data_IF_733086314902
#
_entry.id   IF_733086314902
#
_cell.length_a   1.000
_cell.length_b   1.000
_cell.length_c   1.000
_cell.angle_alpha   90.00
_cell.angle_beta   90.00
_cell.angle_gamma   90.00
#
_symmetry.space_group_name_H-M   'P 1'
#
loop_
_entity.id
_entity.type
_entity.pdbx_description
1 polymer ?
#
# COMPACT_ATOMS: atom_id res chain seq x y z
N UNK A 1 -3.47 -66.87 21.42
CA UNK A 1 -4.35 -66.26 21.15
C UNK A 1 -4.65 -65.05 20.47
N UNK A 2 -4.29 -64.24 19.95
CA UNK A 2 -4.27 -63.14 19.61
C UNK A 2 -5.49 -62.17 18.94
N UNK A 3 -6.04 -60.86 20.08
CA UNK A 3 -6.93 -60.60 19.62
C UNK A 3 -6.43 -58.95 19.31
N UNK A 4 -6.61 -59.20 18.15
CA UNK A 4 -6.63 -57.70 16.98
C UNK A 4 -7.90 -57.23 16.85
N UNK A 5 -8.45 -56.28 18.16
CA UNK A 5 -9.51 -55.70 17.93
C UNK A 5 -9.27 -53.84 16.51
N UNK A 6 -9.94 -54.47 15.90
CA UNK A 6 -10.26 -53.52 14.82
C UNK A 6 -11.28 -52.17 15.06
N UNK A 7 -10.64 -51.01 15.13
CA UNK A 7 -11.42 -49.78 15.28
C UNK A 7 -12.41 -49.74 14.05
N UNK A 8 -13.20 -50.10 13.71
CA UNK A 8 -14.20 -49.49 12.57
C UNK A 8 -14.58 -47.68 13.10
N UNK A 9 -13.71 -46.78 12.25
CA UNK A 9 -14.49 -45.44 12.37
C UNK A 9 -15.24 -45.55 11.02
N UNK A 10 -16.46 -45.05 11.23
CA UNK A 10 -17.45 -44.66 10.63
C UNK A 10 -17.65 -43.40 9.71
N UNK A 11 -16.94 -43.43 8.14
CA UNK A 11 -17.00 -41.98 7.65
C UNK A 11 -17.98 -41.84 7.17
N UNK A 12 -18.65 -40.64 7.08
CA UNK A 12 -19.78 -40.58 6.84
C UNK A 12 -19.96 -39.13 5.66
N UNK A 13 -20.82 -38.99 4.89
CA UNK A 13 -20.69 -38.33 4.11
C UNK A 13 -21.22 -36.73 3.86
N UNK A 14 -20.48 -35.82 3.92
CA UNK A 14 -20.89 -34.43 4.79
C UNK A 14 -21.40 -33.42 3.27
N UNK A 15 -22.25 -33.03 2.93
CA UNK A 15 -22.76 -32.11 2.22
C UNK A 15 -22.97 -30.88 2.79
N UNK A 16 -23.05 -29.55 1.64
CA UNK A 16 -23.29 -28.67 1.99
C UNK A 16 -23.25 -27.68 1.02
N UNK A 17 -23.30 -26.02 1.03
CA UNK A 17 -23.50 -24.95 0.52
C UNK A 17 -22.64 -24.00 0.33
N UNK A 18 -22.33 -23.56 -0.57
CA UNK A 18 -21.18 -22.63 -0.16
C UNK A 18 -21.71 -21.08 -0.59
N UNK A 19 -21.66 -20.45 -0.05
CA UNK A 19 -22.07 -18.79 -0.66
C UNK A 19 -21.10 -17.64 0.05
N UNK A 20 -20.99 -16.56 -0.65
CA UNK A 20 -20.23 -15.27 -0.24
C UNK A 20 -21.16 -14.60 0.69
N UNK A 21 -20.64 -13.20 0.80
CA UNK A 21 -21.43 -12.21 1.67
C UNK A 21 -22.76 -11.74 1.10
N UNK A 22 -23.08 -11.42 -0.25
CA UNK A 22 -23.93 -11.67 -0.98
C UNK A 22 -25.38 -12.62 -0.98
N UNK A 23 -24.41 -13.76 -0.32
CA UNK A 23 -25.55 -14.55 -0.68
C UNK A 23 -25.16 -15.54 -1.92
N UNK A 24 -24.37 -14.91 -2.73
CA UNK A 24 -23.91 -15.85 -4.22
C UNK A 24 -23.59 -16.83 -4.02
N UNK A 25 -23.48 -18.03 -4.88
CA UNK A 25 -23.55 -19.40 -4.79
C UNK A 25 -21.81 -19.42 -5.29
N UNK A 26 -20.83 -20.08 -4.54
CA UNK A 26 -19.33 -19.79 -4.71
C UNK A 26 -18.95 -21.59 -5.62
N UNK A 27 -18.72 -21.24 -6.88
CA UNK A 27 -18.21 -22.58 -7.55
C UNK A 27 -16.47 -22.68 -7.21
N UNK A 28 -15.80 -23.88 -6.97
CA UNK A 28 -14.49 -24.24 -7.44
C UNK A 28 -13.67 -23.68 -6.01
N UNK A 29 -14.84 -23.74 -4.77
CA UNK A 29 -14.27 -23.89 -3.68
C UNK A 29 -13.55 -24.92 -3.38
N UNK A 30 -12.46 -25.18 -2.77
CA UNK A 30 -11.82 -26.28 -2.44
C UNK A 30 -11.78 -26.52 -1.43
N UNK A 31 -12.88 -27.77 -1.09
CA UNK A 31 -13.03 -28.52 0.33
C UNK A 31 -11.92 -29.41 0.73
N UNK A 32 -11.21 -29.08 2.02
CA UNK A 32 -10.17 -30.45 2.39
C UNK A 32 -10.86 -31.41 3.42
N UNK A 33 -10.67 -32.35 3.91
CA UNK A 33 -10.35 -32.52 4.93
C UNK A 33 -9.10 -32.84 5.91
N UNK A 34 -9.29 -31.96 6.61
CA UNK A 34 -7.59 -32.13 7.41
C UNK A 34 -7.08 -33.35 8.03
N UNK A 35 -7.77 -34.16 8.38
CA UNK A 35 -7.32 -35.27 8.89
C UNK A 35 -6.79 -36.29 8.02
N UNK A 36 -7.82 -36.28 6.41
CA UNK A 36 -7.32 -37.26 5.57
C UNK A 36 -6.53 -36.98 4.42
N UNK A 37 -6.59 -35.47 4.53
CA UNK A 37 -6.34 -34.83 2.95
C UNK A 37 -7.14 -35.10 1.97
N UNK A 38 -8.05 -35.55 2.14
CA UNK A 38 -8.97 -35.58 1.17
C UNK A 38 -9.82 -34.26 0.62
N UNK A 39 -9.88 -34.05 -0.83
CA UNK A 39 -9.76 -32.66 -1.35
C UNK A 39 -11.12 -33.00 -2.29
N UNK A 40 -12.07 -31.90 -2.53
CA UNK A 40 -13.29 -31.82 -3.21
C UNK A 40 -13.63 -30.67 -3.65
N UNK A 41 -14.07 -30.38 -4.93
CA UNK A 41 -14.44 -28.84 -5.51
C UNK A 41 -15.95 -28.66 -5.16
N UNK A 42 -16.58 -27.27 -5.19
CA UNK A 42 -18.12 -26.72 -4.87
C UNK A 42 -18.47 -26.96 -6.41
N UNK A 43 -19.51 -27.34 -6.62
CA UNK A 43 -19.75 -27.13 -8.08
C UNK A 43 -20.33 -25.61 -8.44
N UNK A 44 -21.67 -25.65 -9.48
CA UNK A 44 -21.56 -24.31 -10.45
C UNK A 44 -22.99 -23.23 -9.76
N UNK A 45 -23.08 -24.73 -8.52
CA UNK A 45 -24.09 -24.01 -7.23
C UNK A 45 -23.91 -23.81 -5.58
N UNK A 46 -22.28 -23.79 -5.83
CA UNK A 46 -22.16 -23.79 -4.42
C UNK A 46 -21.87 -24.69 -3.30
N UNK A 47 -22.37 -26.66 -4.29
CA UNK A 47 -22.93 -27.64 -3.65
C UNK A 47 -21.71 -28.47 -3.32
N UNK A 48 -21.02 -29.13 -2.17
CA UNK A 48 -20.45 -30.11 -2.28
C UNK A 48 -20.60 -31.51 -1.58
N UNK A 49 -19.96 -32.43 -2.14
CA UNK A 49 -20.08 -33.50 -1.24
C UNK A 49 -18.79 -33.68 -0.55
N UNK A 50 -18.34 -34.37 0.51
CA UNK A 50 -16.60 -34.94 1.09
C UNK A 50 -17.14 -36.17 2.00
N UNK A 51 -16.44 -37.18 1.98
CA UNK A 51 -16.05 -37.82 3.36
C UNK A 51 -15.10 -37.55 4.43
N UNK A 52 -15.77 -37.49 5.56
CA UNK A 52 -15.39 -36.92 6.98
C UNK A 52 -15.75 -38.04 8.17
N UNK A 53 -15.19 -37.85 9.40
CA UNK A 53 -15.32 -38.62 10.15
C UNK A 53 -15.98 -37.29 11.57
N UNK A 54 -17.17 -37.65 12.00
CA UNK A 54 -17.02 -37.22 13.49
C UNK A 54 -16.10 -36.61 13.72
N UNK A 55 -16.16 -35.32 14.19
CA UNK A 55 -14.98 -34.03 14.47
C UNK A 55 -14.26 -34.27 13.75
N UNK A 56 -13.82 -34.61 12.41
CA UNK A 56 -12.71 -33.58 11.39
C UNK A 56 -13.06 -32.24 11.56
N UNK A 57 -12.27 -32.03 10.80
CA UNK A 57 -12.17 -30.43 10.31
C UNK A 57 -11.99 -30.24 9.21
N UNK A 58 -12.86 -29.54 8.70
CA UNK A 58 -13.19 -29.31 7.19
C UNK A 58 -13.34 -27.92 6.75
N UNK A 59 -12.08 -27.46 5.77
CA UNK A 59 -11.12 -26.37 5.46
C UNK A 59 -11.56 -26.12 3.84
N UNK A 60 -12.06 -24.67 3.71
CA UNK A 60 -12.86 -24.09 2.67
C UNK A 60 -11.39 -22.95 1.78
N UNK A 61 -11.13 -23.07 0.84
CA UNK A 61 -10.52 -22.45 0.48
C UNK A 61 -10.97 -21.71 -1.25
N UNK A 62 -10.58 -20.59 -1.63
CA UNK A 62 -10.90 -20.35 -2.71
C UNK A 62 -10.27 -18.68 -2.70
N UNK A 63 -9.23 -18.45 -4.15
CA UNK A 63 -8.36 -17.36 -4.16
C UNK A 63 -9.13 -16.10 -3.98
N UNK A 64 -8.99 -15.31 -3.17
CA UNK A 64 -9.33 -13.63 -3.30
C UNK A 64 -10.52 -14.09 -1.88
N UNK A 65 -10.54 -15.29 -1.47
CA UNK A 65 -11.60 -15.15 -0.17
C UNK A 65 -10.60 -15.84 0.78
N UNK A 66 -11.07 -15.64 2.16
CA UNK A 66 -10.52 -16.02 3.64
C UNK A 66 -10.63 -17.13 3.66
N UNK A 67 -10.09 -17.91 3.93
CA UNK A 67 -10.04 -19.44 4.23
C UNK A 67 -11.38 -19.20 5.43
N UNK A 68 -12.52 -20.29 5.99
CA UNK A 68 -13.19 -20.75 6.87
C UNK A 68 -12.26 -22.27 7.45
N UNK A 69 -12.85 -22.38 8.38
CA UNK A 69 -12.79 -23.92 8.71
C UNK A 69 -13.84 -24.05 9.58
N UNK A 70 -14.79 -25.75 9.27
CA UNK A 70 -15.65 -26.11 10.50
C UNK A 70 -15.34 -27.48 10.83
N UNK A 71 -15.85 -28.20 11.77
CA UNK A 71 -15.81 -29.21 12.63
C UNK A 71 -17.38 -30.01 12.31
N UNK A 72 -16.51 -31.37 11.75
CA UNK A 72 -18.24 -31.84 11.60
C UNK A 72 -18.78 -32.70 12.69
N UNK A 73 -20.07 -32.46 13.31
CA UNK A 73 -20.63 -32.31 14.44
C UNK A 73 -20.75 -34.16 14.56
N UNK A 74 -20.97 -34.05 15.65
CA UNK A 74 -20.76 -35.49 16.64
C UNK A 74 -21.64 -36.36 16.48
N UNK A 75 -23.05 -35.90 16.58
CA UNK A 75 -24.14 -36.04 17.50
C UNK A 75 -25.61 -36.44 16.41
N UNK A 76 -25.17 -36.65 15.69
CA UNK A 76 -26.53 -36.94 14.76
C UNK A 76 -26.96 -36.11 12.82
N UNK A 77 -27.29 -36.74 12.43
CA UNK A 77 -27.77 -36.37 11.08
C UNK A 77 -27.09 -35.43 10.43
N UNK A 78 -26.52 -35.96 8.62
CA UNK A 78 -25.80 -35.12 7.84
C UNK A 78 -26.44 -34.02 7.42
N UNK A 79 -27.04 -32.67 8.39
CA UNK A 79 -27.59 -31.72 8.17
C UNK A 79 -26.24 -31.12 7.12
N UNK A 80 -26.98 -30.57 5.58
CA UNK A 80 -26.12 -29.90 4.86
C UNK A 80 -25.31 -28.59 5.99
N UNK A 81 -24.30 -28.41 5.08
CA UNK A 81 -23.61 -27.50 5.98
C UNK A 81 -23.85 -26.12 5.32
N UNK A 82 -24.10 -25.05 5.85
CA UNK A 82 -24.05 -23.43 5.16
C UNK A 82 -22.65 -22.67 5.77
N UNK A 83 -22.30 -22.44 4.57
CA UNK A 83 -20.99 -22.24 4.89
C UNK A 83 -20.53 -20.87 3.77
N UNK A 84 -20.42 -19.52 4.85
CA UNK A 84 -20.47 -18.05 3.86
C UNK A 84 -18.85 -17.70 3.83
N UNK A 85 -18.02 -17.57 2.57
CA UNK A 85 -16.67 -17.17 2.61
C UNK A 85 -17.00 -15.54 2.46
N UNK A 86 -15.23 -14.83 2.84
CA UNK A 86 -16.08 -13.68 3.00
C UNK A 86 -14.47 -12.88 1.98
N UNK A 87 -14.78 -11.89 1.24
CA UNK A 87 -13.69 -11.82 0.26
C UNK A 87 -12.67 -10.90 0.80
N UNK A 88 -11.50 -11.25 0.41
CA UNK A 88 -10.60 -10.76 0.72
C UNK A 88 -10.04 -8.66 0.79
N UNK A 89 -10.01 -8.06 0.75
CA UNK A 89 -9.77 -6.32 0.31
C UNK A 89 -8.96 -6.42 -0.47
N UNK A 90 -9.07 -6.05 -2.08
CA UNK A 90 -7.80 -5.98 -2.59
C UNK A 90 -7.49 -4.60 -2.23
N UNK A 91 -6.33 -3.95 -2.25
CA UNK A 91 -6.34 -2.38 -2.79
C UNK A 91 -5.93 -2.33 -4.05
N UNK A 92 -6.78 -1.76 -4.81
CA UNK A 92 -6.57 -0.97 -6.14
C UNK A 92 -6.09 -0.07 -6.21
N UNK A 93 -4.59 -0.39 -5.92
CA UNK A 93 -3.60 1.03 -5.64
C UNK A 93 -3.92 2.54 -7.19
N UNK A 94 -3.83 3.26 -6.78
CA UNK A 94 -4.18 4.78 -7.38
C UNK A 94 -4.16 4.24 -8.83
N UNK A 95 -4.70 4.79 -9.81
CA UNK A 95 -4.67 4.65 -11.35
C UNK A 95 -4.38 5.33 -11.99
N UNK A 96 -2.62 6.20 -12.12
CA UNK A 96 -1.96 7.40 -13.11
C UNK A 96 -3.45 7.18 -14.48
N UNK A 97 -4.48 8.06 -14.31
CA UNK A 97 -5.06 8.82 -15.57
C UNK A 97 -3.90 9.41 -16.29
N UNK A 98 -2.92 8.32 -17.25
CA UNK A 98 -2.13 9.16 -17.79
C UNK A 98 -2.87 9.42 -19.41
N UNK A 99 -3.10 10.64 -18.79
CA UNK A 99 -3.75 11.71 -20.04
C UNK A 99 -5.42 11.92 -20.23
N UNK A 100 -5.86 12.90 -20.26
CA UNK A 100 -7.13 12.97 -21.19
C UNK A 100 -7.50 12.52 -22.63
N UNK A 101 -7.87 11.52 -22.89
CA UNK A 101 -8.38 10.70 -24.04
C UNK A 101 -8.65 12.30 -25.04
N UNK A 102 -7.84 12.68 -26.48
CA UNK A 102 -8.77 13.49 -26.96
C UNK A 102 -10.04 13.49 -28.05
N UNK A 103 -10.44 11.66 -28.00
CA UNK A 103 -11.23 11.62 -28.58
C UNK A 103 -11.23 10.99 -30.10
N UNK A 104 -9.85 10.99 -30.53
CA UNK A 104 -9.78 10.19 -31.63
C UNK A 104 -8.74 9.04 -31.78
N UNK A 105 -9.53 7.91 -31.95
CA UNK A 105 -9.80 6.91 -31.43
C UNK A 105 -7.93 6.13 -32.05
N UNK A 106 -7.37 7.24 -33.25
CA UNK A 106 -6.34 6.72 -33.71
C UNK A 106 -4.69 7.12 -32.68
N UNK A 107 -5.14 8.53 -32.47
CA UNK A 107 -4.02 9.30 -31.94
C UNK A 107 -4.28 8.17 -30.00
N UNK A 108 -5.61 7.96 -29.58
CA UNK A 108 -5.92 7.54 -28.46
C UNK A 108 -5.71 5.81 -27.97
N UNK A 109 -5.77 5.60 -29.00
CA UNK A 109 -5.13 3.66 -29.05
C UNK A 109 -3.22 3.85 -29.23
N UNK A 110 -3.09 4.72 -29.71
CA UNK A 110 -1.73 5.04 -29.54
C UNK A 110 -1.17 5.03 -28.27
N UNK A 111 -1.39 5.62 -27.55
CA UNK A 111 -1.51 6.74 -26.28
C UNK A 111 -1.50 5.38 -25.22
N UNK A 112 -2.34 4.60 -25.39
CA UNK A 112 -2.69 3.11 -25.00
C UNK A 112 -1.87 1.87 -25.02
N UNK A 113 -1.76 2.03 -25.92
CA UNK A 113 -0.58 0.97 -26.54
C UNK A 113 0.53 0.92 -26.21
N UNK A 114 1.28 2.04 -25.63
CA UNK A 114 2.38 2.42 -25.15
C UNK A 114 2.66 1.14 -23.59
N UNK A 115 2.69 0.11 -23.97
CA UNK A 115 3.09 -0.29 -22.55
C UNK A 115 4.83 -0.48 -22.19
N UNK A 116 4.60 0.30 -21.14
CA UNK A 116 5.89 0.60 -20.55
C UNK A 116 6.75 -0.88 -20.42
N UNK A 117 7.86 -0.75 -20.82
CA UNK A 117 8.86 -2.17 -20.87
C UNK A 117 8.95 -2.04 -19.66
N UNK A 118 9.75 -0.60 -18.99
CA UNK A 118 10.63 -0.61 -18.01
C UNK A 118 9.09 -1.32 -16.99
N UNK A 119 7.60 -1.29 -16.56
CA UNK A 119 6.88 -1.94 -16.47
C UNK A 119 6.96 -3.40 -16.25
N UNK A 120 6.55 -4.29 -17.57
CA UNK A 120 6.63 -5.53 -17.87
C UNK A 120 8.25 -5.79 -17.24
N UNK A 121 9.16 -5.65 -17.68
CA UNK A 121 10.41 -5.93 -16.86
C UNK A 121 10.17 -6.01 -14.83
N UNK A 122 9.53 -4.78 -14.84
CA UNK A 122 9.65 -4.84 -13.09
C UNK A 122 8.70 -5.98 -13.00
N UNK A 123 7.74 -6.46 -13.26
CA UNK A 123 6.59 -7.33 -13.14
C UNK A 123 7.52 -8.48 -12.98
N UNK A 124 8.07 -9.01 -14.33
CA UNK A 124 9.01 -9.85 -14.61
C UNK A 124 9.78 -10.11 -13.59
N UNK A 125 10.60 -9.13 -13.05
CA UNK A 125 11.72 -9.37 -12.20
C UNK A 125 11.14 -9.50 -10.67
N UNK A 126 9.72 -9.42 -10.05
CA UNK A 126 9.42 -9.28 -8.74
C UNK A 126 9.85 -9.01 -7.52
N UNK A 127 11.02 -7.76 -7.84
CA UNK A 127 11.47 -7.04 -6.74
C UNK A 127 10.40 -6.15 -6.30
N UNK A 128 10.31 -5.84 -4.92
CA UNK A 128 10.22 -5.00 -4.37
C UNK A 128 10.87 -3.40 -4.94
N UNK A 129 9.87 -2.45 -5.65
CA UNK A 129 10.32 -1.23 -6.02
C UNK A 129 11.13 -0.29 -4.91
N UNK A 130 12.24 -0.37 -5.10
CA UNK A 130 13.31 1.04 -4.11
C UNK A 130 12.51 1.72 -3.67
N UNK A 131 11.94 1.98 -2.13
CA UNK A 131 11.56 3.17 -1.84
C UNK A 131 12.13 4.43 -1.44
N UNK A 132 11.75 5.53 -2.48
CA UNK A 132 12.24 6.77 -2.46
C UNK A 132 12.77 7.05 -3.13
N UNK A 133 13.62 8.09 -3.40
CA UNK A 133 14.28 9.00 -4.49
C UNK A 133 15.54 7.83 -4.15
N UNK A 134 16.08 7.57 -5.48
CA UNK A 134 17.56 7.29 -5.32
C UNK A 134 18.79 8.34 -5.44
N UNK A 135 19.32 8.22 -4.52
CA UNK A 135 20.14 9.79 -4.19
C UNK A 135 21.54 8.97 -3.80
N UNK A 136 22.81 9.59 -4.17
CA UNK A 136 23.76 9.05 -3.48
C UNK A 136 23.46 9.94 -1.67
N UNK A 137 23.84 9.27 -0.71
CA UNK A 137 23.84 9.40 0.53
C UNK A 137 25.13 10.29 1.42
N UNK A 138 24.84 11.71 1.65
CA UNK A 138 26.16 12.48 1.85
C UNK A 138 26.87 11.53 3.25
N UNK A 139 27.94 12.16 3.08
CA UNK A 139 29.04 11.36 4.19
C UNK A 139 28.50 11.88 5.55
N UNK A 140 28.24 11.48 6.39
CA UNK A 140 27.58 12.26 7.89
C UNK A 140 28.90 11.54 9.04
N UNK A 141 29.01 12.64 9.61
CA UNK A 141 30.04 12.21 11.07
C UNK A 141 30.28 11.07 11.69
N UNK A 142 29.15 10.45 12.01
CA UNK A 142 28.84 9.52 12.43
C UNK A 142 29.26 8.28 11.77
N UNK A 143 29.17 8.28 10.67
CA UNK A 143 28.95 6.98 9.47
C UNK A 143 30.26 7.31 9.05
N UNK A 144 31.18 8.71 9.14
CA UNK A 144 33.12 8.45 9.15
C UNK A 144 33.53 8.58 9.85
N UNK A 145 33.18 8.84 11.33
CA UNK A 145 34.07 8.21 12.68
C UNK A 145 33.47 7.04 13.24
N UNK A 146 32.81 6.37 13.30
CA UNK A 146 32.41 4.90 13.91
C UNK A 146 33.31 3.75 12.84
N UNK A 147 33.35 4.15 12.15
CA UNK A 147 34.41 2.78 11.35
C UNK A 147 35.77 2.73 11.87
N UNK A 148 36.08 4.23 11.63
CA UNK A 148 37.36 4.59 11.99
C UNK A 148 37.81 4.04 13.76
N UNK A 149 36.91 4.25 14.75
CA UNK A 149 36.99 3.90 16.00
C UNK A 149 37.22 2.32 15.62
N UNK A 150 36.31 1.72 15.08
CA UNK A 150 36.58 -0.06 14.53
C UNK A 150 38.01 -0.64 13.69
N UNK A 151 38.35 0.40 13.72
CA UNK A 151 39.80 0.20 12.63
C UNK A 151 39.49 0.08 10.89
N UNK A 152 38.29 0.41 10.81
CA UNK A 152 38.55 0.82 9.30
C UNK A 152 38.03 2.41 8.47
N UNK A 153 39.16 2.26 7.87
CA UNK A 153 39.66 4.33 7.65
C UNK A 153 38.05 4.11 6.23
N UNK A 154 37.58 5.33 6.68
CA UNK A 154 36.65 5.61 5.02
C UNK A 154 37.57 7.09 4.52
N UNK A 155 38.47 6.85 3.89
CA UNK A 155 39.15 7.92 3.68
C UNK A 155 38.29 8.59 2.60
N UNK A 156 37.59 8.35 1.79
CA UNK A 156 37.01 9.28 1.24
C UNK A 156 35.29 10.04 1.82
N UNK A 157 34.84 9.26 2.53
CA UNK A 157 33.79 9.67 3.75
C UNK A 157 34.74 11.02 4.52
N UNK A 158 35.89 10.98 4.94
CA UNK A 158 37.02 11.74 5.70
C UNK A 158 36.43 12.96 5.00
N UNK A 159 37.35 12.77 3.44
CA UNK A 159 37.73 13.88 2.34
C UNK A 159 36.61 14.52 2.29
N UNK A 160 34.88 14.23 1.92
CA UNK A 160 33.78 14.64 1.67
C UNK A 160 33.05 15.70 2.74
N UNK A 161 33.50 14.98 3.77
CA UNK A 161 33.04 16.02 5.31
C UNK A 161 34.15 17.55 5.26
N UNK A 162 35.72 16.99 5.23
CA UNK A 162 36.86 17.79 5.45
C UNK A 162 36.54 19.56 4.32
N UNK A 163 36.09 18.32 3.00
CA UNK A 163 36.13 19.60 1.83
C UNK A 163 34.76 20.28 2.21
N UNK A 164 33.80 20.30 3.05
CA UNK A 164 32.50 20.14 2.51
C UNK A 164 31.75 19.87 1.65
N UNK A 165 31.73 18.77 0.72
CA UNK A 165 31.08 18.73 -0.14
C UNK A 165 30.00 17.77 0.30
N UNK A 166 30.01 17.18 1.26
CA UNK A 166 29.08 16.96 2.62
C UNK A 166 27.71 17.47 2.28
N UNK A 167 28.16 18.62 3.17
CA UNK A 167 27.54 19.52 3.30
C UNK A 167 27.12 20.47 2.51
N UNK A 168 27.63 21.13 1.34
CA UNK A 168 27.06 21.53 -0.14
C UNK A 168 26.23 20.28 -0.91
N UNK A 169 26.32 18.96 -0.56
CA UNK A 169 25.17 17.87 -1.43
C UNK A 169 24.16 17.87 -0.13
N UNK A 170 23.93 18.14 0.87
CA UNK A 170 22.96 18.22 1.71
C UNK A 170 21.84 19.29 1.62
N UNK A 171 22.57 20.65 1.35
CA UNK A 171 21.86 21.69 1.35
C UNK A 171 21.40 21.66 0.25
N UNK A 172 21.54 21.02 -1.12
CA UNK A 172 21.50 20.95 -2.22
C UNK A 172 19.79 20.06 -2.17
N UNK A 173 20.07 19.04 -1.97
CA UNK A 173 18.98 17.78 -1.41
C UNK A 173 18.00 18.49 -0.76
N UNK A 174 18.13 19.30 0.46
CA UNK A 174 17.20 20.22 1.13
C UNK A 174 16.33 21.26 0.26
N UNK A 175 17.04 22.14 -0.53
CA UNK A 175 16.61 22.92 -1.20
C UNK A 175 15.79 22.25 -2.61
N UNK A 176 16.18 20.95 -3.11
CA UNK A 176 15.54 20.34 -4.18
C UNK A 176 14.08 19.53 -4.06
N UNK A 177 14.29 19.45 -2.90
CA UNK A 177 12.90 18.89 -1.93
C UNK A 177 12.46 19.67 -1.33
N UNK A 178 12.58 21.00 -1.05
CA UNK A 178 11.99 22.11 -1.02
C UNK A 178 11.10 22.50 -2.39
N UNK A 179 11.77 22.73 -3.03
CA UNK A 179 11.15 22.95 -4.37
C UNK A 179 10.21 21.55 -4.55
N UNK A 180 10.30 20.45 -4.90
CA UNK A 180 9.53 20.15 -5.12
C UNK A 180 7.99 19.83 -4.45
N UNK A 181 8.22 19.73 -2.90
CA UNK A 181 7.13 19.37 -2.44
C UNK A 181 6.31 21.34 -2.51
N UNK A 182 6.57 22.59 -2.61
CA UNK A 182 6.14 23.44 -2.80
C UNK A 182 5.39 23.35 -4.38
N UNK A 183 6.14 23.10 -5.17
CA UNK A 183 6.08 22.94 -6.75
C UNK A 183 4.21 21.98 -6.59
N UNK A 184 4.60 20.63 -6.23
CA UNK A 184 3.37 19.68 -5.71
C UNK A 184 2.45 19.98 -5.24
N UNK A 185 2.27 21.29 -3.83
CA UNK A 185 1.18 21.66 -3.92
C UNK A 185 1.00 23.08 -4.45
N UNK A 186 1.54 23.53 -5.33
CA UNK A 186 0.88 24.85 -6.29
C UNK A 186 0.13 24.08 -7.65
N UNK A 187 0.90 22.53 -8.39
CA UNK A 187 -0.05 22.13 -8.96
C UNK A 187 -1.18 21.16 -8.69
N UNK A 188 -1.50 21.36 -7.59
CA UNK A 188 -3.08 21.08 -6.90
C UNK A 188 -3.64 22.44 -6.65
N UNK A 189 -3.76 23.66 -6.00
CA UNK A 189 -4.41 24.36 -5.49
C UNK A 189 -3.90 25.31 -6.69
N UNK A 190 -4.95 26.13 -6.99
CA UNK A 190 -5.09 27.05 -7.66
C UNK A 190 -4.96 28.54 -7.07
N UNK A 191 -3.79 29.44 -7.31
CA UNK A 191 -3.01 30.82 -6.61
C UNK A 191 -4.42 31.32 -6.34
N UNK A 192 -5.35 31.16 -6.89
CA UNK A 192 -6.84 31.98 -6.35
C UNK A 192 -7.49 31.71 -5.14
N UNK A 193 -6.94 30.42 -4.71
CA UNK A 193 -7.08 30.06 -3.14
C UNK A 193 -6.39 30.49 -1.91
N UNK A 194 -5.41 30.98 -2.36
CA UNK A 194 -4.34 31.61 -1.61
C UNK A 194 -4.39 33.34 -1.49
N UNK A 195 -4.65 33.86 -2.76
CA UNK A 195 -5.43 35.10 -2.45
C UNK A 195 -6.20 35.02 -2.02
N UNK A 196 -7.61 34.35 -2.12
CA UNK A 196 -8.86 34.47 -1.08
C UNK A 196 -8.16 34.39 0.33
N UNK A 197 -7.36 34.04 0.55
CA UNK A 197 -6.58 33.32 2.10
C UNK A 197 -6.16 34.66 2.55
N UNK A 198 -6.11 35.96 1.77
CA UNK A 198 -5.40 37.49 1.73
C UNK A 198 -3.50 37.07 1.41
N UNK A 199 -3.23 36.15 0.68
CA UNK A 199 -2.07 35.61 0.18
C UNK A 199 -1.66 36.04 -0.62
N UNK A 200 -0.39 37.19 -1.14
CA UNK A 200 -0.66 37.58 -2.85
C UNK A 200 0.38 36.76 -3.21
N UNK A 201 -0.69 36.51 -4.65
CA UNK A 201 0.38 35.93 -5.87
C UNK A 201 1.82 35.25 -5.79
N UNK A 202 2.68 36.33 -6.05
CA UNK A 202 4.13 36.66 -5.97
C UNK A 202 4.43 35.95 -4.11
N UNK A 203 4.05 35.67 -3.37
CA UNK A 203 4.08 35.37 -2.06
C UNK A 203 3.86 33.89 -2.15
N UNK A 204 3.00 33.54 -3.04
CA UNK A 204 2.63 32.04 -2.43
C UNK A 204 3.63 30.98 -2.30
N UNK A 205 4.47 30.96 -2.99
CA UNK A 205 5.65 30.00 -2.63
C UNK A 205 6.36 30.39 -1.24
N UNK A 206 6.64 31.24 -1.00
CA UNK A 206 7.10 32.17 0.47
C UNK A 206 6.22 31.69 1.32
N UNK A 207 4.62 31.56 1.53
CA UNK A 207 3.96 31.16 2.21
C UNK A 207 3.87 29.57 2.56
N UNK A 208 4.18 28.96 1.19
CA UNK A 208 4.24 27.55 1.26
C UNK A 208 5.44 27.28 2.42
N UNK A 209 6.49 27.37 1.60
CA UNK A 209 7.56 27.45 3.18
C UNK A 209 8.19 27.51 4.22
N UNK A 210 7.12 28.72 4.56
CA UNK A 210 7.02 29.66 6.26
C UNK A 210 5.90 28.75 6.57
N UNK A 211 5.08 27.81 6.15
CA UNK A 211 3.66 27.04 6.79
C UNK A 211 4.82 25.42 6.87
N UNK A 212 5.59 25.42 5.78
CA UNK A 212 6.57 24.12 6.61
C UNK A 212 7.06 24.05 7.80
N UNK A 213 8.01 25.49 8.08
CA UNK A 213 8.73 26.23 9.18
C UNK A 213 7.59 25.95 10.24
N UNK A 214 6.29 26.49 10.21
CA UNK A 214 5.38 26.80 11.21
C UNK A 214 5.23 25.86 11.73
N UNK A 215 4.66 24.71 10.48
CA UNK A 215 3.84 23.57 10.72
C UNK A 215 4.47 22.22 10.12
N UNK A 216 5.89 21.39 10.89
CA UNK A 216 6.44 20.26 9.71
C UNK A 216 5.64 19.39 9.62
N UNK A 217 4.39 19.24 9.79
CA UNK A 217 3.16 18.19 9.53
C UNK A 217 2.60 18.86 8.12
N UNK A 218 2.39 19.93 7.70
CA UNK A 218 2.64 20.12 6.60
C UNK A 218 3.14 19.22 5.57
N UNK A 219 4.73 19.07 5.66
CA UNK A 219 5.43 18.40 4.79
C UNK A 219 5.17 16.98 4.71
N UNK A 220 4.53 16.32 5.98
CA UNK A 220 3.98 14.90 6.14
C UNK A 220 3.04 14.73 5.30
N UNK A 221 2.28 15.59 5.30
CA UNK A 221 0.73 15.71 4.24
C UNK A 221 1.12 15.28 3.15
N UNK A 222 2.29 16.57 2.48
CA UNK A 222 2.55 16.16 1.67
C UNK A 222 3.49 14.95 0.64
N UNK A 223 4.25 14.31 1.38
CA UNK A 223 5.06 13.09 1.20
C UNK A 223 3.87 11.95 1.46
N UNK A 224 2.70 12.08 2.43
CA UNK A 224 1.81 11.16 2.30
C UNK A 224 0.45 11.36 1.09
N UNK A 225 1.20 12.35 0.31
CA UNK A 225 0.19 12.55 -1.43
C UNK A 225 -1.88 13.08 -0.02
N UNK A 226 -1.32 13.35 0.99
CA UNK A 226 -2.65 14.23 1.35
C UNK A 226 -3.04 15.22 1.01
N UNK A 227 -3.57 15.72 0.09
CA UNK A 227 -4.16 17.66 -0.33
C UNK A 227 -4.79 17.97 0.72
N UNK A 228 -5.87 17.27 1.52
CA UNK A 228 -6.75 17.98 2.47
C UNK A 228 -6.50 17.96 3.39
N UNK A 229 -5.21 17.46 4.05
CA UNK A 229 -4.11 17.20 5.36
C UNK A 229 -3.27 18.86 5.17
N UNK A 230 -2.79 18.76 3.69
CA UNK A 230 -2.40 19.90 3.23
C UNK A 230 -3.13 21.28 3.57
N UNK A 231 -4.38 21.52 3.36
CA UNK A 231 -4.75 22.21 2.72
C UNK A 231 -5.35 22.83 4.37
N UNK A 232 -5.76 22.12 4.98
CA UNK A 232 -5.88 22.35 6.27
C UNK A 232 -5.24 22.86 7.37
N UNK A 233 -3.80 22.57 7.19
CA UNK A 233 -2.44 23.00 7.68
C UNK A 233 -2.30 24.39 7.56
N UNK A 234 -2.58 24.60 6.08
CA UNK A 234 -1.69 25.94 5.47
C UNK A 234 -3.06 27.11 5.53
N UNK A 235 -3.98 26.77 6.01
CA UNK A 235 -5.30 27.93 6.45
C UNK A 235 -5.30 28.21 8.12
N UNK A 236 -4.37 27.00 9.03
CA UNK A 236 -3.59 27.36 10.15
C UNK A 236 -2.72 28.43 10.24
N UNK A 237 -1.59 28.61 9.32
CA UNK A 237 -0.69 29.17 8.97
C UNK A 237 -0.92 30.19 8.19
N UNK A 238 -2.31 30.59 7.56
CA UNK A 238 -1.76 31.83 7.10
C UNK A 238 -2.43 33.19 7.86
N UNK A 239 -3.15 33.22 8.76
CA UNK A 239 -2.90 34.53 9.14
C UNK A 239 -1.63 34.44 9.94
N UNK A 240 -0.60 33.48 10.73
CA UNK A 240 0.23 34.05 11.13
C UNK A 240 1.41 34.79 10.22
N UNK A 241 1.44 34.22 8.84
CA UNK A 241 2.16 35.07 7.42
C UNK A 241 1.50 36.24 7.17
N UNK A 242 0.47 36.36 7.39
CA UNK A 242 -0.17 38.13 6.73
C UNK A 242 0.51 38.78 8.26
N UNK A 243 0.13 37.87 9.16
CA UNK A 243 0.51 39.28 10.76
C UNK A 243 2.06 39.37 10.24
N UNK A 244 3.14 38.34 10.26
CA UNK A 244 4.63 38.56 9.20
C UNK A 244 4.79 39.64 8.76
N UNK A 245 4.37 39.57 7.39
CA UNK A 245 4.11 40.77 6.74
C UNK A 245 4.15 41.63 6.75
N UNK A 246 2.82 42.00 7.38
CA UNK A 246 2.19 43.31 8.05
C UNK A 246 3.70 44.05 8.68
N UNK A 247 4.09 43.66 9.91
CA UNK A 247 5.17 43.46 10.09
C UNK A 247 6.36 44.02 10.03
N UNK A 248 7.04 43.32 8.84
CA UNK A 248 8.36 43.53 7.84
C UNK A 248 8.20 44.72 7.08
N UNK A 249 6.77 45.08 6.66
CA UNK A 249 6.91 46.62 5.57
C UNK A 249 6.68 47.63 6.26
N UNK A 250 6.90 47.61 7.59
CA UNK A 250 7.69 49.06 8.49
C UNK A 250 8.83 49.19 8.78
#
# INVERSE_FOLDING_TARGET
MLLCGTAIFSQQTVTGRIVDEAGEDLSKVIVINMSTDKKVYSDAQGIFSIEASSNDELRFVKEDFKRISKRVLTNGANSPLFITLYQIPKDVGEVKIVKKLTGDLETDSRIVAKVDKGEQVKAAVGLPEPVGKMREKPAEVKSVLLPILLGNLNVQGMYDLISGKARRQKRQYTYDDLQEHIAWIRDRIDDEYFVRAGIPEDRVSEFIQFSFLAKPQVRTYVKARNLSGVMLRLEETAPLFIERMKQNQK
#
